data_IF_780042048748
#
_entry.id   IF_780042048748
#
_cell.length_a   1.000
_cell.length_b   1.000
_cell.length_c   1.000
_cell.angle_alpha   90.00
_cell.angle_beta   90.00
_cell.angle_gamma   90.00
#
_symmetry.space_group_name_H-M   'P 1'
#
loop_
_entity.id
_entity.type
_entity.pdbx_description
1 polymer ?
#
# COMPACT_ATOMS: atom_id res chain seq x y z
N UNK A 1 8.82 -11.21 -10.92
CA UNK A 1 7.53 -11.07 -9.86
C UNK A 1 7.31 -9.83 -9.31
N UNK A 2 6.51 -8.38 -9.77
CA UNK A 2 6.42 -7.44 -8.75
C UNK A 2 6.86 -7.39 -7.73
N UNK A 3 7.66 -6.62 -6.49
CA UNK A 3 8.21 -6.85 -5.15
C UNK A 3 6.29 -6.79 -4.51
N UNK A 4 5.57 -5.84 -4.84
CA UNK A 4 3.72 -5.94 -4.06
C UNK A 4 3.51 -7.13 -4.14
N UNK A 5 3.72 -8.02 -5.13
CA UNK A 5 2.96 -9.46 -5.04
C UNK A 5 3.67 -10.54 -4.67
N UNK A 6 4.61 -10.48 -4.51
CA UNK A 6 5.34 -11.58 -3.51
C UNK A 6 5.46 -10.80 -2.40
N UNK A 7 5.54 -10.00 -2.03
CA UNK A 7 5.25 -9.46 -0.33
C UNK A 7 4.03 -9.62 0.11
N UNK A 8 3.07 -9.68 -0.97
CA UNK A 8 1.23 -10.15 -0.86
C UNK A 8 1.23 -11.61 -0.83
N UNK A 9 2.12 -12.48 -1.65
CA UNK A 9 2.11 -13.77 -1.50
C UNK A 9 2.41 -14.42 0.05
N UNK A 10 3.44 -13.86 0.45
CA UNK A 10 3.73 -14.39 1.78
C UNK A 10 2.92 -13.99 2.84
N UNK A 11 1.81 -13.30 2.85
CA UNK A 11 1.02 -12.70 3.88
C UNK A 11 0.23 -14.11 4.51
N UNK A 12 -0.47 -14.37 5.22
CA UNK A 12 -1.63 -15.70 5.76
C UNK A 12 -2.52 -15.12 4.68
N UNK A 13 -3.54 -15.96 4.43
CA UNK A 13 -4.55 -15.56 3.15
C UNK A 13 -5.63 -14.89 3.58
N UNK A 14 -6.05 -14.64 4.94
CA UNK A 14 -7.37 -13.62 5.64
C UNK A 14 -6.60 -12.50 5.09
N UNK A 15 -5.28 -11.77 5.91
CA UNK A 15 -4.59 -10.22 5.18
C UNK A 15 -4.65 -10.10 3.55
N UNK A 16 -4.00 -11.11 2.91
CA UNK A 16 -4.21 -10.88 1.42
C UNK A 16 -5.39 -10.41 0.99
N UNK A 17 -6.82 -11.07 1.31
CA UNK A 17 -8.34 -10.87 0.96
C UNK A 17 -8.27 -9.32 1.77
N UNK A 18 -7.56 -8.96 2.59
CA UNK A 18 -7.80 -7.73 3.22
C UNK A 18 -7.12 -6.39 2.55
N UNK A 19 -6.03 -6.86 2.15
CA UNK A 19 -5.94 -6.15 1.10
C UNK A 19 -5.89 -6.03 -0.19
N UNK A 20 -6.40 -7.04 -0.85
CA UNK A 20 -7.09 -7.08 -1.91
C UNK A 20 -8.53 -6.01 -2.16
N UNK A 21 -9.20 -6.02 -0.88
CA UNK A 21 -10.68 -5.49 -0.38
C UNK A 21 -9.92 -3.73 -0.54
N UNK A 22 -8.78 -3.45 0.20
CA UNK A 22 -8.53 -1.89 0.73
C UNK A 22 -7.54 -1.28 -0.91
N UNK A 23 -7.09 -2.05 -1.70
CA UNK A 23 -6.63 -1.34 -2.48
C UNK A 23 -7.93 -1.32 -3.31
N UNK A 24 -9.04 -1.96 -3.91
CA UNK A 24 -10.12 -1.79 -4.40
C UNK A 24 -10.73 -0.28 -4.28
N UNK A 25 -10.97 -0.46 -3.09
CA UNK A 25 -11.62 0.88 -2.01
C UNK A 25 -10.43 1.90 -2.56
N UNK A 26 -9.05 1.79 -2.66
CA UNK A 26 -7.86 3.16 -2.93
C UNK A 26 -7.80 3.67 -4.60
N UNK A 27 -8.38 3.00 -5.62
CA UNK A 27 -8.82 2.85 -6.84
C UNK A 27 -10.17 3.90 -6.80
N UNK A 28 -11.01 3.58 -6.19
CA UNK A 28 -12.23 4.61 -6.17
C UNK A 28 -11.49 6.07 -5.42
N UNK A 29 -11.14 5.59 -4.05
CA UNK A 29 -11.07 6.81 -3.47
C UNK A 29 -9.36 7.01 -2.73
N UNK A 30 -8.46 7.27 -3.96
CA UNK A 30 -6.78 6.88 -3.41
C UNK A 30 -6.38 8.09 -2.65
N UNK A 31 -6.90 8.99 -2.07
CA UNK A 31 -7.00 10.05 -0.83
C UNK A 31 -8.08 10.13 0.12
N UNK A 32 -8.56 8.94 0.23
CA UNK A 32 -9.64 8.41 1.22
C UNK A 32 -8.90 8.65 2.51
N UNK A 33 -10.00 8.09 3.25
CA UNK A 33 -10.38 8.18 4.87
C UNK A 33 -8.56 7.58 5.44
N UNK A 34 -7.53 7.69 6.43
CA UNK A 34 -6.59 6.63 6.76
C UNK A 34 -5.36 6.33 5.76
N UNK A 35 -5.69 7.32 4.90
CA UNK A 35 -4.38 7.38 3.89
C UNK A 35 -3.84 8.73 4.12
N UNK A 36 -2.23 8.43 4.12
CA UNK A 36 -1.32 9.61 5.01
C UNK A 36 0.29 9.17 3.82
N UNK A 37 0.43 10.65 3.56
CA UNK A 37 1.57 10.64 3.03
C UNK A 37 2.82 10.84 3.89
N UNK A 38 3.56 10.00 2.99
CA UNK A 38 4.93 9.69 3.95
C UNK A 38 5.94 11.29 4.20
N UNK A 39 5.92 11.30 5.00
CA UNK A 39 6.85 12.48 4.94
C UNK A 39 8.55 12.30 4.37
N UNK A 40 8.92 12.91 3.68
CA UNK A 40 10.60 12.61 2.99
C UNK A 40 10.32 12.00 1.63
N UNK A 41 9.02 12.01 1.24
CA UNK A 41 8.86 11.15 -0.52
C UNK A 41 8.37 12.15 -0.86
N UNK A 42 9.22 12.73 -1.71
CA UNK A 42 9.42 13.99 -2.80
C UNK A 42 8.94 13.26 -4.38
N UNK A 43 9.72 12.52 -4.82
CA UNK A 43 9.36 12.31 -6.31
C UNK A 43 9.65 10.83 -6.31
N UNK A 44 8.33 9.77 -6.69
CA UNK A 44 6.68 9.91 -6.86
C UNK A 44 6.45 9.85 -4.98
N UNK A 45 5.59 10.98 -4.61
CA UNK A 45 5.41 10.92 -3.17
C UNK A 45 4.39 9.17 -2.83
N UNK A 46 5.29 9.03 -1.92
CA UNK A 46 4.59 8.32 -1.10
C UNK A 46 3.65 8.00 -0.50
N UNK A 47 2.75 7.32 -0.02
CA UNK A 47 1.44 7.34 0.64
C UNK A 47 1.25 6.27 1.49
N UNK A 48 0.58 6.20 2.74
CA UNK A 48 0.32 4.94 3.51
C UNK A 48 -1.18 4.82 3.89
N UNK A 49 -1.80 3.44 3.58
CA UNK A 49 -2.93 2.85 3.98
C UNK A 49 -2.90 1.95 5.15
N UNK A 50 -3.49 1.63 6.60
CA UNK A 50 -3.59 0.74 7.21
C UNK A 50 -4.32 0.03 7.10
N UNK A 51 -3.97 -1.41 6.90
CA UNK A 51 -5.40 -2.60 7.16
C UNK A 51 -5.25 -3.52 8.43
N UNK A 52 -6.50 -3.36 8.74
CA UNK A 52 -6.63 -3.87 9.94
C UNK A 52 -5.89 -3.49 11.42
N UNK A 53 -5.20 -4.35 11.66
CA UNK A 53 -4.37 -3.85 13.30
C UNK A 53 -3.07 -3.64 12.55
N UNK A 54 -2.52 -4.63 12.12
CA UNK A 54 -1.40 -4.88 11.82
C UNK A 54 -0.16 -4.77 10.61
N UNK A 55 -1.17 -4.15 9.69
CA UNK A 55 -0.17 -4.36 8.30
C UNK A 55 -0.85 -3.13 7.66
N UNK A 56 0.34 -2.48 6.70
CA UNK A 56 0.41 -1.62 5.76
C UNK A 56 0.38 -1.50 4.26
N UNK A 57 0.05 -0.84 4.02
CA UNK A 57 0.25 -1.00 2.21
C UNK A 57 0.97 0.90 1.78
N UNK A 58 2.15 0.62 1.19
CA UNK A 58 2.92 1.89 0.87
C UNK A 58 2.58 1.63 -0.74
N UNK A 59 1.98 2.72 -1.16
CA UNK A 59 1.47 2.83 -2.32
C UNK A 59 1.99 4.38 -3.11
N UNK A 60 1.97 4.45 -4.69
CA UNK A 60 2.13 5.91 -5.47
C UNK A 60 0.87 5.95 -6.00
N UNK A 61 0.52 7.83 -5.80
CA UNK A 61 -0.19 7.94 -6.94
C UNK A 61 -0.06 8.55 -7.74
N UNK A 62 -0.08 8.56 -9.21
CA UNK A 62 0.26 8.98 -10.57
C UNK A 62 -1.50 9.81 -11.05
N UNK A 63 -1.59 10.89 -10.77
CA UNK A 63 -2.49 11.65 -11.12
C UNK A 63 -2.21 11.66 -12.73
N UNK A 64 -1.52 11.86 -13.32
CA UNK A 64 -1.69 12.10 -14.64
C UNK A 64 -1.83 10.68 -15.62
N UNK A 65 -2.01 9.68 -15.11
CA UNK A 65 -2.54 8.79 -15.54
C UNK A 65 -4.03 7.88 -14.43
N UNK A 66 -4.50 8.72 -13.98
CA UNK A 66 -4.46 8.01 -12.45
C UNK A 66 -4.54 6.94 -12.08
N UNK A 67 -3.38 6.46 -12.22
CA UNK A 67 -3.32 5.22 -11.37
C UNK A 67 -2.88 4.82 -10.04
N UNK A 68 -3.33 4.01 -9.20
CA UNK A 68 -2.47 3.83 -8.16
C UNK A 68 -1.08 2.29 -7.68
N UNK A 69 -0.87 2.73 -7.84
CA UNK A 69 0.79 1.66 -7.87
C UNK A 69 0.93 1.58 -6.13
N UNK A 70 0.92 -0.06 -6.21
CA UNK A 70 1.23 -0.64 -4.98
C UNK A 70 2.98 -0.51 -4.85
N UNK A 71 3.36 -0.05 -3.76
CA UNK A 71 4.82 -0.41 -3.71
C UNK A 71 5.11 -1.70 -3.10
N UNK A 72 4.36 -2.03 -1.90
CA UNK A 72 4.87 -2.86 -1.01
C UNK A 72 3.73 -2.90 -0.06
N UNK A 73 3.14 -4.18 0.95
CA UNK A 73 2.62 -4.46 1.38
C UNK A 73 2.96 -5.02 2.77
N UNK A 74 2.81 -5.02 4.10
CA UNK A 74 3.27 -5.94 5.28
C UNK A 74 3.26 -5.39 6.13
N UNK A 75 3.41 -6.57 7.37
CA UNK A 75 3.49 -6.07 9.18
C UNK A 75 4.15 -4.36 9.30
N UNK A 76 3.59 -3.97 10.16
CA UNK A 76 3.78 -2.32 10.70
C UNK A 76 5.32 -2.09 10.76
N UNK A 77 6.09 -3.21 11.25
CA UNK A 77 7.71 -3.12 11.37
C UNK A 77 8.47 -3.61 10.26
N UNK A 78 8.21 -4.61 9.42
CA UNK A 78 8.85 -4.16 8.09
C UNK A 78 9.02 -3.97 6.65
N UNK A 79 7.08 -3.53 7.18
CA UNK A 79 6.60 -2.42 5.73
C UNK A 79 7.84 -1.01 5.59
N UNK A 80 8.88 -1.02 6.44
CA UNK A 80 9.65 0.19 6.24
C UNK A 80 11.21 -0.35 5.76
N UNK A 81 11.21 -1.23 6.48
CA UNK A 81 12.56 -2.68 6.32
C UNK A 81 12.98 -2.85 5.13
N UNK A 82 13.37 -1.44 4.01
CA UNK A 82 14.23 -1.91 2.74
C UNK A 82 15.51 -2.40 2.97
N UNK A 83 16.04 -3.69 2.76
CA UNK A 83 17.47 -3.89 2.06
C UNK A 83 17.30 -4.04 0.77
#
# INVERSE_FOLDING_TARGET
MPRAAKALAELPLPVQRRVATRVNELAAAPRGPGVVKLKGSETPPIYRVRIGRDYRVLFTIDDATRTVAVVTVGPRKDVYRRR
#
